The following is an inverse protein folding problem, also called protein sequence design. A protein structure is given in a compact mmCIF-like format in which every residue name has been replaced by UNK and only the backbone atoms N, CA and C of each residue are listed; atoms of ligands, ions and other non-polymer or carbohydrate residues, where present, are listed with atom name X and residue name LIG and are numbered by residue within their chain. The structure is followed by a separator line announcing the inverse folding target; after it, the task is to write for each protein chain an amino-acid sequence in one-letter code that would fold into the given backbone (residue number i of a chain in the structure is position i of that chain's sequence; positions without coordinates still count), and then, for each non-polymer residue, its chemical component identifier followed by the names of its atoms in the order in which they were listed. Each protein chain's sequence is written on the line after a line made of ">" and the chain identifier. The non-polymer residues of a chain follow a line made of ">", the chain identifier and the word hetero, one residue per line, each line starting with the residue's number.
data_IF_373836634194
#
_entry.id   IF_373836634194
#
_cell.length_a   1.000
_cell.length_b   1.000
_cell.length_c   1.000
_cell.angle_alpha   90.00
_cell.angle_beta   90.00
_cell.angle_gamma   90.00
#
_symmetry.space_group_name_H-M   'P 1'
#
loop_
_entity.id
_entity.type
_entity.pdbx_description
1 polymer ?
#
# COMPACT_ATOMS: atom_id res chain seq x y z
N UNK A 1 -63.47 30.99 11.55
CA UNK A 1 -63.26 29.57 11.31
C UNK A 1 -62.04 29.50 10.22
N UNK A 2 -60.89 28.72 10.83
CA UNK A 2 -59.68 28.95 10.04
C UNK A 2 -59.31 28.15 8.82
N UNK A 3 -58.92 27.74 8.14
CA UNK A 3 -58.50 27.79 6.59
C UNK A 3 -57.08 27.66 6.36
N UNK A 4 -56.25 27.25 6.67
CA UNK A 4 -54.63 26.78 6.34
C UNK A 4 -54.39 26.11 5.51
N UNK A 5 -53.63 26.91 4.58
CA UNK A 5 -53.32 25.77 3.06
C UNK A 5 -52.30 25.15 3.68
N UNK A 6 -52.14 24.03 3.44
CA UNK A 6 -50.82 23.49 3.69
C UNK A 6 -50.27 23.18 2.55
N UNK A 7 -49.27 23.28 1.68
CA UNK A 7 -48.93 22.92 0.30
C UNK A 7 -47.59 21.77 1.01
N UNK A 8 -48.23 20.35 0.42
CA UNK A 8 -47.05 19.09 0.63
C UNK A 8 -46.28 19.35 -0.13
N UNK A 9 -45.04 19.51 0.09
CA UNK A 9 -43.92 19.62 -1.08
C UNK A 9 -43.55 18.13 -1.32
N UNK A 10 -44.35 17.44 -2.51
CA UNK A 10 -43.51 15.94 -2.46
C UNK A 10 -42.49 15.99 -3.28
N UNK A 11 -41.29 15.85 -2.22
CA UNK A 11 -39.89 15.45 -2.69
C UNK A 11 -39.95 14.05 -3.39
N UNK A 12 -39.88 13.67 -4.51
CA UNK A 12 -40.00 12.67 -5.25
C UNK A 12 -38.18 12.48 -5.15
N UNK A 13 -37.77 11.41 -4.40
CA UNK A 13 -37.20 10.81 -4.48
C UNK A 13 -37.02 9.91 -5.89
N UNK A 14 -36.20 10.04 -7.01
CA UNK A 14 -35.93 9.47 -7.85
C UNK A 14 -34.52 8.49 -7.74
N UNK A 15 -34.68 7.69 -7.22
CA UNK A 15 -34.02 6.32 -7.23
C UNK A 15 -33.52 5.82 -8.67
N UNK A 16 -32.20 6.20 -9.01
CA UNK A 16 -31.90 6.55 -10.37
C UNK A 16 -31.96 4.96 -10.69
N UNK A 17 -32.37 3.88 -11.32
CA UNK A 17 -32.07 2.72 -11.85
C UNK A 17 -30.57 2.94 -12.02
N UNK A 18 -29.90 2.02 -11.57
CA UNK A 18 -28.47 1.42 -12.22
C UNK A 18 -28.46 0.66 -13.12
N UNK A 19 -28.55 1.58 -14.50
CA UNK A 19 -29.33 0.57 -15.44
C UNK A 19 -27.57 -0.14 -16.15
N UNK A 20 -27.64 -1.71 -16.01
CA UNK A 20 -26.73 -2.67 -16.48
C UNK A 20 -25.88 -1.91 -18.32
N UNK A 21 -24.98 -1.61 -18.24
CA UNK A 21 -24.26 -0.80 -19.79
C UNK A 21 -24.99 -2.12 -20.60
N UNK A 22 -25.27 -1.84 -21.76
CA UNK A 22 -26.14 -2.74 -23.11
C UNK A 22 -24.74 -3.39 -23.79
N UNK A 23 -25.10 -4.15 -24.37
CA UNK A 23 -23.77 -5.43 -25.00
C UNK A 23 -22.42 -4.82 -25.87
N UNK A 24 -23.68 -3.91 -26.43
CA UNK A 24 -23.03 -2.92 -27.45
C UNK A 24 -21.93 -1.87 -27.37
N UNK A 25 -21.96 -1.05 -26.14
CA UNK A 25 -21.60 -0.76 -25.84
C UNK A 25 -20.67 -0.93 -25.01
N UNK A 26 -20.69 -2.63 -24.60
CA UNK A 26 -19.49 -3.19 -23.72
C UNK A 26 -18.57 -3.45 -24.91
N UNK A 27 -18.50 -4.07 -26.30
CA UNK A 27 -18.21 -4.29 -27.72
C UNK A 27 -17.32 -3.22 -28.06
N UNK A 28 -17.99 -1.68 -27.88
CA UNK A 28 -17.43 -0.27 -28.03
C UNK A 28 -16.26 -0.34 -27.14
N UNK A 29 -16.42 -0.71 -25.93
CA UNK A 29 -15.56 0.00 -25.10
C UNK A 29 -14.22 -0.71 -25.21
N UNK A 30 -14.63 -2.23 -25.30
CA UNK A 30 -13.40 -3.44 -25.84
C UNK A 30 -12.62 -2.66 -27.20
N UNK A 31 -13.87 -2.68 -28.17
CA UNK A 31 -12.94 -1.87 -29.69
C UNK A 31 -11.99 -0.96 -28.86
N UNK A 32 -12.65 0.00 -28.32
CA UNK A 32 -11.65 1.10 -28.19
C UNK A 32 -10.63 1.29 -27.38
N UNK A 33 -10.21 0.09 -26.56
CA UNK A 33 -9.37 -0.38 -25.96
C UNK A 33 -9.31 0.18 -24.40
N UNK A 34 -10.68 0.69 -23.79
CA UNK A 34 -10.87 1.54 -22.69
C UNK A 34 -10.85 0.25 -21.75
N UNK A 35 -11.13 -0.41 -21.80
CA UNK A 35 -11.17 -1.75 -20.72
C UNK A 35 -9.69 -2.50 -20.35
N UNK A 36 -9.15 -1.89 -20.81
CA UNK A 36 -7.72 -2.86 -20.46
C UNK A 36 -7.23 -1.72 -19.22
N UNK A 37 -6.75 -2.39 -18.24
CA UNK A 37 -5.51 -1.44 -17.16
C UNK A 37 -4.45 -2.29 -18.05
N UNK A 38 -3.38 -0.86 -18.39
CA UNK A 38 -2.17 -1.41 -18.05
C UNK A 38 -1.65 -1.74 -17.33
N UNK A 39 -0.47 -2.56 -17.39
CA UNK A 39 0.08 -3.01 -16.36
C UNK A 39 0.98 -2.02 -16.33
N UNK A 40 1.12 -1.18 -14.80
CA UNK A 40 2.50 -0.08 -14.77
C UNK A 40 3.77 -1.31 -14.73
N UNK A 41 4.29 -1.22 -16.33
CA UNK A 41 5.89 -2.01 -16.06
C UNK A 41 6.58 -0.35 -15.88
N UNK A 42 6.29 -0.20 -14.77
CA UNK A 42 7.74 0.67 -14.52
C UNK A 42 8.46 0.13 -13.99
N UNK A 43 10.03 0.42 -14.30
CA UNK A 43 10.73 -0.70 -14.18
C UNK A 43 11.18 0.00 -12.66
N UNK A 44 11.08 -1.38 -12.08
CA UNK A 44 11.77 -1.20 -10.89
C UNK A 44 12.85 -1.18 -11.07
N UNK A 45 13.49 0.45 -10.89
CA UNK A 45 15.10 -0.17 -10.95
C UNK A 45 15.63 -0.50 -9.04
N UNK A 46 15.20 -1.48 -9.36
CA UNK A 46 15.91 -2.96 -8.17
C UNK A 46 17.66 -2.88 -8.62
N UNK A 47 18.11 -1.61 -8.03
CA UNK A 47 19.59 -1.01 -7.87
C UNK A 47 19.80 -2.94 -7.00
N UNK A 48 20.37 -3.67 -7.61
CA UNK A 48 20.94 -4.94 -6.52
C UNK A 48 21.42 -5.05 -5.31
N UNK A 49 20.70 -5.25 -4.49
CA UNK A 49 20.90 -4.43 -2.96
C UNK A 49 21.49 -5.99 -2.08
N UNK A 50 22.21 -6.02 -1.50
CA UNK A 50 22.88 -6.89 -0.81
C UNK A 50 22.02 -7.64 0.04
N UNK A 51 21.80 -9.37 -0.19
CA UNK A 51 20.50 -9.46 0.51
C UNK A 51 20.87 -9.65 2.42
N UNK A 52 20.19 -9.58 2.92
CA UNK A 52 20.35 -9.51 4.57
C UNK A 52 19.11 -10.69 5.33
N UNK A 53 19.55 -11.42 6.26
CA UNK A 53 19.04 -11.85 7.04
C UNK A 53 19.57 -12.17 8.30
N UNK A 54 18.93 -11.54 9.03
CA UNK A 54 19.28 -11.34 10.53
C UNK A 54 17.69 -11.69 11.63
N UNK A 55 18.15 -12.85 12.51
CA UNK A 55 17.04 -13.05 13.29
C UNK A 55 17.82 -12.67 15.00
N UNK A 56 17.18 -12.25 15.54
CA UNK A 56 17.52 -11.33 16.59
C UNK A 56 16.32 -10.61 18.16
N UNK A 57 16.53 -10.69 18.91
CA UNK A 57 15.37 -9.70 19.49
C UNK A 57 13.94 -10.35 19.63
N UNK A 58 13.58 -11.27 18.85
CA UNK A 58 12.57 -11.85 18.28
C UNK A 58 12.02 -10.45 17.28
N UNK A 59 12.79 -10.39 16.56
CA UNK A 59 12.37 -9.90 15.28
C UNK A 59 13.33 -10.61 14.21
N UNK A 60 12.87 -11.33 12.80
CA UNK A 60 13.51 -11.98 11.90
C UNK A 60 13.26 -10.86 11.03
N UNK A 61 14.58 -10.30 10.36
CA UNK A 61 14.40 -9.27 9.29
C UNK A 61 15.16 -10.00 8.03
N UNK A 62 14.34 -10.23 6.70
CA UNK A 62 15.06 -10.62 5.73
C UNK A 62 14.67 -9.23 4.79
N UNK A 63 15.56 -9.80 4.02
CA UNK A 63 15.62 -8.66 2.35
C UNK A 63 16.51 -9.54 1.67
N UNK A 64 15.91 -9.42 0.71
CA UNK A 64 15.96 -10.21 -0.92
C UNK A 64 16.75 -9.06 -1.84
N UNK A 65 17.46 -9.90 -2.72
CA UNK A 65 18.60 -8.95 -3.53
C UNK A 65 17.73 -7.54 -4.78
N UNK A 66 16.24 -8.59 -4.58
CA UNK A 66 15.27 -7.66 -4.97
C UNK A 66 14.75 -6.17 -4.40
N UNK A 67 15.79 -6.27 -2.98
CA UNK A 67 15.13 -5.12 -2.04
C UNK A 67 14.12 -5.42 -1.40
N UNK A 68 13.50 -6.12 -1.58
CA UNK A 68 11.54 -6.58 -1.00
C UNK A 68 12.17 -7.24 0.52
N UNK A 69 11.59 -6.74 1.11
CA UNK A 69 12.00 -7.19 2.78
C UNK A 69 10.90 -7.42 3.52
N UNK A 70 11.03 -8.31 4.50
CA UNK A 70 9.76 -8.67 5.45
C UNK A 70 10.23 -8.90 6.86
N UNK A 71 9.46 -8.60 7.90
CA UNK A 71 9.78 -8.27 9.15
C UNK A 71 8.77 -9.81 9.96
N UNK A 72 9.38 -10.30 10.43
CA UNK A 72 8.63 -11.75 11.32
C UNK A 72 7.90 -12.16 9.95
N UNK A 73 8.00 -12.49 8.68
CA UNK A 73 7.52 -13.07 7.44
C UNK A 73 6.41 -12.19 6.86
N UNK A 74 5.98 -11.22 7.60
CA UNK A 74 5.22 -10.28 7.02
C UNK A 74 5.79 -9.34 6.23
N UNK A 75 5.60 -8.90 4.62
CA UNK A 75 6.18 -7.76 3.86
C UNK A 75 6.34 -6.16 4.30
N UNK A 76 7.69 -5.75 4.24
CA UNK A 76 7.79 -4.61 5.20
C UNK A 76 7.72 -3.74 4.53
N UNK A 77 7.03 -2.42 4.80
CA UNK A 77 7.23 -1.26 3.77
C UNK A 77 9.00 -0.34 3.78
N UNK A 78 9.25 0.26 2.94
CA UNK A 78 10.44 1.30 2.96
C UNK A 78 10.09 2.38 3.18
N UNK A 79 9.96 2.82 4.54
CA UNK A 79 9.73 4.55 4.81
C UNK A 79 10.53 5.47 4.48
N UNK A 80 12.03 5.15 4.51
CA UNK A 80 12.92 6.03 4.29
C UNK A 80 14.32 5.36 3.59
N UNK A 81 14.75 6.16 2.43
CA UNK A 81 16.22 5.16 1.93
C UNK A 81 16.95 6.73 1.71
N UNK A 82 18.00 6.49 2.50
CA UNK A 82 18.80 7.89 2.82
C UNK A 82 20.47 7.91 2.28
N UNK A 83 21.21 8.23 2.56
CA UNK A 83 22.36 8.13 1.99
C UNK A 83 23.70 7.11 3.01
N UNK A 84 22.65 7.11 4.34
CA UNK A 84 23.08 6.61 5.71
C UNK A 84 22.35 5.74 6.11
N UNK A 85 21.31 5.28 5.39
CA UNK A 85 20.27 3.98 5.89
C UNK A 85 19.06 4.07 5.22
N UNK A 86 18.77 2.86 5.59
CA UNK A 86 17.42 2.63 4.95
C UNK A 86 16.12 1.77 5.59
N UNK A 87 15.11 2.13 6.34
CA UNK A 87 14.30 1.91 7.16
C UNK A 87 13.19 1.03 6.73
N UNK A 88 12.66 0.45 7.28
CA UNK A 88 11.94 -0.76 7.10
C UNK A 88 10.73 -0.65 7.77
N UNK A 89 9.12 -1.19 7.78
CA UNK A 89 8.34 -1.07 8.98
C UNK A 89 7.38 -2.39 8.26
N UNK A 90 6.85 -3.23 9.39
CA UNK A 90 5.69 -4.06 9.71
C UNK A 90 4.98 -3.98 11.15
N UNK A 91 4.13 -3.05 10.53
CA UNK A 91 3.00 -2.92 11.80
C UNK A 91 3.92 -2.19 12.98
N UNK A 92 4.34 -2.59 14.23
CA UNK A 92 4.68 -1.81 15.66
C UNK A 92 6.22 -1.82 15.48
N UNK A 93 7.12 -2.55 14.44
CA UNK A 93 8.41 -3.22 14.31
C UNK A 93 8.91 -2.41 13.28
N UNK A 94 9.88 -1.64 13.47
CA UNK A 94 10.78 -0.85 12.42
C UNK A 94 11.99 -1.52 12.93
N UNK A 95 12.92 -1.44 11.31
CA UNK A 95 14.33 -2.01 11.24
C UNK A 95 15.09 -1.26 10.63
N UNK A 96 16.12 -0.70 10.78
CA UNK A 96 17.07 0.49 10.56
C UNK A 96 18.50 -0.23 9.67
N UNK A 97 18.33 -0.58 8.59
CA UNK A 97 19.86 -0.80 7.83
C UNK A 97 20.99 0.11 7.51
N UNK A 98 21.60 0.37 8.17
CA UNK A 98 22.44 1.13 8.29
C UNK A 98 23.80 1.09 6.52
N UNK A 99 23.78 1.81 5.77
CA UNK A 99 24.84 1.44 4.85
C UNK A 99 26.17 0.54 5.14
N UNK A 100 26.83 0.89 6.47
CA UNK A 100 27.89 0.40 7.31
C UNK A 100 27.70 -0.95 7.83
N UNK A 101 26.64 -1.43 7.40
CA UNK A 101 26.03 -3.01 7.85
C UNK A 101 25.58 -3.20 9.10
N UNK A 102 25.62 -2.13 10.15
CA UNK A 102 25.11 -2.20 11.72
C UNK A 102 23.10 -2.55 11.01
N UNK A 103 22.52 -2.81 11.68
CA UNK A 103 21.14 -3.23 11.75
C UNK A 103 20.46 -3.32 13.50
N UNK A 104 19.67 -2.17 12.97
CA UNK A 104 19.02 -1.67 14.42
C UNK A 104 17.84 -2.43 14.07
N UNK A 105 16.99 -2.23 15.46
CA UNK A 105 15.92 -2.71 15.46
C UNK A 105 14.88 -1.66 16.55
N UNK A 106 13.46 -1.33 16.35
CA UNK A 106 12.66 -0.54 16.91
C UNK A 106 11.17 -1.38 17.48
N UNK A 107 10.88 -1.04 18.24
CA UNK A 107 9.41 -1.59 18.58
C UNK A 107 8.33 -0.49 19.38
N UNK A 108 7.54 0.08 18.84
CA UNK A 108 6.78 1.07 19.21
C UNK A 108 7.31 2.21 19.40
N UNK A 109 8.43 2.32 18.39
CA UNK A 109 8.71 3.81 18.31
C UNK A 109 10.06 3.71 19.67
N UNK A 110 10.60 2.55 20.09
CA UNK A 110 11.06 2.45 21.46
C UNK A 110 12.89 1.78 20.72
N UNK A 111 13.78 2.04 20.92
CA UNK A 111 14.95 1.42 20.33
C UNK A 111 14.84 -0.43 21.46
N UNK A 112 15.02 -1.09 20.02
CA UNK A 112 15.00 -2.18 21.12
C UNK A 112 16.07 -2.92 20.76
N UNK A 113 17.21 -2.59 19.66
CA UNK A 113 18.39 -3.04 20.16
C UNK A 113 19.35 -3.28 18.73
N UNK A 114 20.69 -4.18 18.76
CA UNK A 114 21.21 -3.94 17.17
C UNK A 114 21.27 -5.85 16.92
N UNK A 115 20.41 -5.85 16.13
CA UNK A 115 20.40 -6.96 15.22
C UNK A 115 21.87 -7.62 14.52
N UNK A 116 22.49 -6.77 14.03
CA UNK A 116 23.98 -6.56 13.62
C UNK A 116 24.86 -5.91 13.50
#
# INVERSE_FOLDING_TARGET
>A
MKKLIIIAALVASSAAPAYAISEAYRQQLQHEHKTQVSDANAPVHASKTTPVHVNKLGVDFKRGADGIAYINGSPAANDENNADAQSYSAGLISVIVYKNGKINAMKEGKYLGRLK
#
